data_IF_752156940120
#
_entry.id   IF_752156940120
#
_cell.length_a   1.000
_cell.length_b   1.000
_cell.length_c   1.000
_cell.angle_alpha   90.00
_cell.angle_beta   90.00
_cell.angle_gamma   90.00
#
_symmetry.space_group_name_H-M   'P 1'
#
loop_
_entity.id
_entity.type
_entity.pdbx_description
1 polymer ?
#
# COMPACT_ATOMS: atom_id res chain seq x y z
N UNK A 1 -14.67 -19.80 -12.35
CA UNK A 1 -13.64 -19.22 -11.61
C UNK A 1 -12.32 -20.46 -11.36
N UNK A 2 -12.95 -21.24 -10.59
CA UNK A 2 -11.71 -22.15 -10.67
C UNK A 2 -10.58 -22.15 -12.07
N UNK A 3 -10.66 -22.54 -12.57
CA UNK A 3 -10.05 -22.59 -14.27
C UNK A 3 -9.03 -21.44 -14.10
N UNK A 4 -9.43 -20.31 -14.24
CA UNK A 4 -8.97 -18.87 -13.92
C UNK A 4 -7.70 -18.77 -13.11
N UNK A 5 -8.29 -19.51 -12.20
CA UNK A 5 -6.74 -18.97 -10.67
C UNK A 5 -6.42 -19.64 -10.71
N UNK A 6 -6.33 -21.83 -11.28
CA UNK A 6 -5.58 -22.60 -11.59
C UNK A 6 -4.39 -22.12 -12.76
N UNK A 7 -4.93 -21.22 -13.70
CA UNK A 7 -4.05 -20.91 -15.12
C UNK A 7 -3.04 -19.70 -14.44
N UNK A 8 -3.93 -18.68 -13.72
CA UNK A 8 -2.95 -17.47 -13.23
C UNK A 8 -1.43 -18.57 -11.76
N UNK A 9 -1.67 -19.42 -11.22
CA UNK A 9 -0.73 -20.13 -10.80
C UNK A 9 0.27 -21.25 -11.17
N UNK A 10 -0.05 -22.04 -12.62
CA UNK A 10 0.62 -22.24 -13.96
C UNK A 10 1.37 -21.39 -13.59
N UNK A 11 1.42 -20.30 -14.25
CA UNK A 11 1.91 -19.31 -14.75
C UNK A 11 3.04 -18.29 -13.63
N UNK A 12 1.99 -18.40 -12.18
CA UNK A 12 3.20 -17.50 -11.62
C UNK A 12 4.27 -18.68 -10.88
N UNK A 13 3.83 -19.89 -11.08
CA UNK A 13 4.90 -20.73 -10.48
C UNK A 13 6.17 -20.83 -11.93
N UNK A 14 5.83 -20.32 -13.12
CA UNK A 14 7.32 -20.32 -13.80
C UNK A 14 7.82 -19.05 -13.46
N UNK A 15 7.13 -17.80 -12.60
CA UNK A 15 8.35 -16.80 -12.95
C UNK A 15 9.33 -16.73 -12.00
N UNK A 16 10.47 -16.77 -12.14
CA UNK A 16 11.68 -16.62 -10.84
C UNK A 16 11.17 -14.84 -10.34
N UNK A 17 11.12 -14.94 -9.00
CA UNK A 17 9.98 -13.80 -8.19
C UNK A 17 11.52 -13.24 -7.57
N UNK A 18 12.03 -12.22 -8.08
CA UNK A 18 13.22 -11.45 -7.91
C UNK A 18 12.66 -10.28 -6.92
N UNK A 19 13.46 -10.62 -5.49
CA UNK A 19 13.51 -9.91 -4.47
C UNK A 19 14.68 -8.76 -4.33
N UNK A 20 14.31 -7.65 -4.29
CA UNK A 20 14.87 -6.80 -4.25
C UNK A 20 14.93 -6.46 -2.23
N UNK A 21 16.43 -6.20 -1.71
CA UNK A 21 15.87 -5.63 -0.27
C UNK A 21 16.54 -4.33 -0.37
N UNK A 22 16.25 -3.37 -1.17
CA UNK A 22 16.79 -1.75 -0.80
C UNK A 22 15.83 -0.99 -1.89
N UNK A 23 15.34 -0.42 -1.01
CA UNK A 23 15.25 0.37 0.31
C UNK A 23 14.72 -0.37 1.19
N UNK A 24 14.07 -1.22 0.74
CA UNK A 24 13.21 -2.30 1.91
C UNK A 24 12.95 -3.85 1.22
N UNK A 25 12.56 -4.47 1.41
CA UNK A 25 12.33 -5.87 0.71
C UNK A 25 11.33 -5.49 -0.48
N UNK A 26 11.34 -5.84 -1.97
CA UNK A 26 10.34 -5.83 -2.35
C UNK A 26 10.56 -6.66 -4.10
N UNK A 27 9.05 -6.68 -4.14
CA UNK A 27 9.60 -7.58 -5.82
C UNK A 27 8.53 -7.03 -6.73
N UNK A 28 8.43 -6.55 -8.09
CA UNK A 28 8.40 -6.67 -9.47
C UNK A 28 8.03 -7.94 -10.20
N UNK A 29 6.55 -7.86 -10.65
CA UNK A 29 6.21 -9.06 -11.41
C UNK A 29 5.29 -8.24 -12.92
N UNK A 30 5.88 -8.23 -13.76
CA UNK A 30 5.30 -7.69 -14.63
C UNK A 30 4.63 -8.90 -15.75
N UNK A 31 3.03 -8.27 -16.46
CA UNK A 31 2.46 -9.32 -17.36
C UNK A 31 1.85 -10.79 -16.27
N UNK A 32 1.46 -10.57 -14.93
CA UNK A 32 1.48 -10.82 -14.13
C UNK A 32 -0.74 -11.85 -14.03
N UNK A 33 -1.08 -11.31 -14.94
CA UNK A 33 -2.02 -11.79 -14.99
C UNK A 33 -2.67 -12.66 -17.01
N UNK A 34 -2.79 -13.60 -17.34
CA UNK A 34 -3.15 -13.32 -18.59
C UNK A 34 -3.58 -12.52 -19.32
N UNK A 35 -3.05 -12.18 -20.92
CA UNK A 35 -3.32 -10.60 -21.38
C UNK A 35 -4.87 -11.03 -21.48
N UNK A 36 -5.31 -11.92 -21.83
CA UNK A 36 -7.24 -11.89 -22.16
C UNK A 36 -8.21 -11.70 -21.05
N UNK A 37 -6.94 -12.26 -19.50
CA UNK A 37 -7.96 -11.34 -18.68
C UNK A 37 -7.30 -10.36 -18.18
N UNK A 38 -6.53 -9.53 -18.26
CA UNK A 38 -5.98 -8.29 -18.22
C UNK A 38 -6.64 -7.60 -18.90
N UNK A 39 -7.25 -7.76 -20.08
CA UNK A 39 -7.99 -7.15 -21.41
C UNK A 39 -9.07 -6.47 -20.64
N UNK A 40 -9.94 -7.56 -20.25
CA UNK A 40 -11.41 -7.46 -19.60
C UNK A 40 -11.51 -6.86 -18.30
N UNK A 41 -10.53 -6.83 -17.43
CA UNK A 41 -10.87 -5.95 -16.35
C UNK A 41 -10.74 -4.55 -17.25
N UNK A 42 -9.09 -4.42 -17.49
CA UNK A 42 -9.04 -2.99 -17.70
C UNK A 42 -10.05 -2.19 -18.72
N UNK A 43 -10.41 -3.17 -19.93
CA UNK A 43 -12.07 -2.39 -20.62
C UNK A 43 -13.50 -2.39 -19.58
N UNK A 44 -13.68 -3.41 -18.96
CA UNK A 44 -14.77 -3.45 -17.89
C UNK A 44 -14.20 -2.00 -16.62
N UNK A 45 -13.12 -1.24 -16.68
CA UNK A 45 -12.72 -0.24 -15.19
C UNK A 45 -13.79 0.88 -16.08
N UNK A 46 -13.31 0.79 -17.71
CA UNK A 46 -14.18 2.07 -18.58
C UNK A 46 -15.60 2.63 -18.26
N UNK A 47 -15.85 1.50 -17.97
CA UNK A 47 -17.76 1.18 -17.43
C UNK A 47 -17.44 2.05 -16.39
N UNK A 48 -16.88 2.09 -15.28
CA UNK A 48 -17.52 2.41 -13.85
C UNK A 48 -17.57 3.65 -13.55
N UNK A 49 -17.98 4.51 -14.40
CA UNK A 49 -18.78 5.98 -14.06
C UNK A 49 -19.70 5.98 -12.89
N UNK A 50 -20.30 4.67 -12.74
CA UNK A 50 -21.25 4.98 -11.67
C UNK A 50 -20.90 4.61 -10.31
N UNK A 51 -19.49 4.44 -9.70
CA UNK A 51 -19.18 4.37 -9.04
C UNK A 51 -19.21 5.64 -7.56
N UNK A 52 -20.10 5.42 -6.88
CA UNK A 52 -19.95 6.88 -5.65
C UNK A 52 -18.69 6.97 -5.68
N UNK A 53 -18.35 8.15 -5.40
CA UNK A 53 -16.69 8.41 -5.08
C UNK A 53 -17.25 8.76 -3.39
N UNK A 54 -16.08 7.70 -2.80
CA UNK A 54 -16.34 7.60 -1.55
C UNK A 54 -14.94 8.33 -1.59
N UNK A 55 -15.11 9.72 -0.84
CA UNK A 55 -13.92 10.58 -0.64
C UNK A 55 -14.02 10.23 0.79
N UNK A 56 -12.36 9.68 1.16
CA UNK A 56 -12.19 8.96 2.36
C UNK A 56 -11.35 10.78 2.32
N UNK A 57 -11.68 11.54 3.66
CA UNK A 57 -11.48 12.74 3.86
C UNK A 57 -9.56 12.61 4.26
N UNK A 58 -8.70 12.66 4.01
CA UNK A 58 -7.15 12.50 3.99
C UNK A 58 -6.88 14.29 4.23
N UNK A 59 -5.87 13.91 4.91
CA UNK A 59 -5.35 15.17 4.84
C UNK A 59 -4.88 15.66 3.35
N UNK A 60 -5.73 17.10 2.72
CA UNK A 60 -5.40 17.35 1.45
C UNK A 60 -4.23 17.67 0.77
N UNK A 61 -3.13 18.17 1.38
CA UNK A 61 -1.96 18.50 1.29
C UNK A 61 -0.93 16.94 1.10
N UNK A 62 -1.29 16.10 1.88
CA UNK A 62 -0.26 15.24 1.82
C UNK A 62 -0.86 13.76 0.35
N UNK A 63 -2.01 14.09 0.05
CA UNK A 63 -3.40 13.27 -0.73
C UNK A 63 -4.24 13.70 -1.40
N UNK A 64 -4.03 14.01 -2.77
CA UNK A 64 -4.76 15.02 -3.52
C UNK A 64 -5.38 13.69 -4.89
N UNK A 65 -6.49 14.08 -5.15
CA UNK A 65 -7.07 13.19 -6.45
C UNK A 65 -7.51 11.63 -6.54
N UNK A 66 -7.34 11.47 -5.75
CA UNK A 66 -7.50 10.07 -5.17
C UNK A 66 -8.86 9.38 -4.75
N UNK A 67 -9.42 8.63 -5.60
CA UNK A 67 -10.82 7.96 -5.16
C UNK A 67 -10.79 6.49 -4.92
N UNK A 68 -11.41 6.17 -3.62
CA UNK A 68 -11.33 4.75 -3.31
C UNK A 68 -12.69 4.20 -3.27
N UNK A 69 -12.76 2.67 -4.12
CA UNK A 69 -13.83 1.97 -4.36
C UNK A 69 -13.85 0.92 -3.16
N UNK A 70 -14.91 0.62 -2.29
CA UNK A 70 -15.35 -0.35 -1.91
C UNK A 70 -15.60 -1.59 -2.11
N UNK A 71 -15.05 -2.78 -1.17
CA UNK A 71 -15.22 -4.27 -2.56
C UNK A 71 -16.38 -4.48 -2.00
N UNK A 72 -17.51 -4.04 -1.72
CA UNK A 72 -19.15 -4.12 -2.32
C UNK A 72 -19.49 -3.75 -3.91
N UNK A 73 -18.77 -2.56 -4.05
CA UNK A 73 -18.80 -2.00 -5.22
C UNK A 73 -18.16 -2.32 -6.35
N UNK A 74 -17.22 -3.64 -6.15
CA UNK A 74 -16.68 -4.56 -7.48
C UNK A 74 -17.64 -5.80 -7.43
N UNK A 75 -17.62 -5.67 -9.06
CA UNK A 75 -18.70 -7.11 -9.11
C UNK A 75 -17.91 -7.58 -10.34
N UNK A 76 -18.48 -8.75 -10.27
CA UNK A 76 -18.22 -9.43 -11.76
C UNK A 76 -16.59 -9.68 -12.30
N UNK A 77 -15.80 -9.20 -13.38
CA UNK A 77 -14.62 -9.31 -13.30
C UNK A 77 -14.18 -8.32 -12.66
N UNK A 78 -14.29 -7.55 -12.32
CA UNK A 78 -13.74 -6.52 -11.76
C UNK A 78 -13.44 -6.65 -9.68
N UNK A 79 -14.02 -7.99 -9.45
CA UNK A 79 -13.67 -8.62 -8.53
C UNK A 79 -12.39 -9.72 -8.39
N UNK A 80 -12.15 -9.92 -9.39
CA UNK A 80 -11.06 -11.23 -10.01
C UNK A 80 -9.62 -11.01 -9.09
N UNK A 81 -8.80 -9.81 -9.44
CA UNK A 81 -8.49 -8.97 -8.81
C UNK A 81 -8.17 -9.02 -7.20
N UNK A 82 -9.24 -8.86 -6.61
CA UNK A 82 -9.32 -9.13 -5.42
C UNK A 82 -9.22 -10.31 -4.26
N UNK A 83 -9.83 -11.00 -5.28
CA UNK A 83 -9.83 -12.35 -4.96
C UNK A 83 -8.05 -13.14 -5.30
N UNK A 84 -7.72 -12.85 -6.82
CA UNK A 84 -6.24 -13.55 -6.11
C UNK A 84 -5.26 -12.46 -5.85
N UNK A 85 -5.43 -11.27 -5.33
CA UNK A 85 -4.56 -10.61 -4.08
C UNK A 85 -4.94 -11.53 -2.85
N UNK A 86 -5.87 -11.54 -2.77
CA UNK A 86 -6.41 -11.89 -1.24
C UNK A 86 -6.38 -13.42 -1.16
N UNK A 87 -6.31 -14.08 -2.42
CA UNK A 87 -5.78 -15.41 -2.01
C UNK A 87 -4.76 -16.05 -2.01
N UNK A 88 -4.85 -17.72 -1.85
CA UNK A 88 -3.52 -18.66 -1.61
C UNK A 88 -2.45 -17.95 -2.31
N UNK A 89 -2.55 -17.52 -3.78
CA UNK A 89 -0.92 -17.88 -4.89
C UNK A 89 -0.40 -16.87 -4.44
N UNK A 90 -0.66 -15.52 -3.76
CA UNK A 90 -0.14 -14.37 -3.00
C UNK A 90 0.18 -14.65 -2.00
N UNK A 91 -0.78 -15.31 -0.84
CA UNK A 91 0.05 -15.76 0.39
C UNK A 91 1.30 -16.46 0.23
N UNK A 92 1.07 -17.45 -0.61
CA UNK A 92 1.96 -18.65 -0.68
C UNK A 92 3.37 -18.11 -1.07
N UNK A 93 3.39 -16.84 -1.68
CA UNK A 93 4.65 -16.10 -2.23
C UNK A 93 5.16 -15.56 -0.98
N UNK A 94 4.25 -14.64 -0.45
CA UNK A 94 4.72 -14.10 0.61
C UNK A 94 4.68 -15.15 1.51
N UNK A 95 4.73 -16.05 2.53
CA UNK A 95 4.52 -16.37 3.20
C UNK A 95 5.80 -17.76 3.37
N UNK A 96 6.32 -17.83 1.94
CA UNK A 96 7.52 -18.16 1.81
C UNK A 96 8.48 -17.13 1.83
N UNK A 97 8.33 -16.22 1.46
CA UNK A 97 9.56 -15.26 2.11
C UNK A 97 9.27 -14.73 3.25
N UNK A 98 8.29 -14.51 3.87
CA UNK A 98 8.50 -14.11 5.23
C UNK A 98 9.07 -15.71 6.18
N UNK A 99 8.91 -16.52 5.69
CA UNK A 99 9.22 -17.65 6.39
C UNK A 99 7.74 -17.59 7.33
N UNK A 100 6.90 -17.53 6.92
CA UNK A 100 5.62 -18.14 7.76
C UNK A 100 4.38 -18.73 7.76
N UNK A 101 3.58 -18.77 8.63
CA UNK A 101 2.53 -19.77 7.88
C UNK A 101 0.90 -19.24 8.40
N UNK A 102 0.25 -19.00 7.38
CA UNK A 102 -1.22 -18.40 7.15
C UNK A 102 -1.45 -17.28 7.16
N UNK A 103 -1.37 -16.09 6.30
CA UNK A 103 -1.38 -14.71 6.57
C UNK A 103 -2.88 -14.66 6.21
N UNK A 104 -3.16 -13.49 6.51
CA UNK A 104 -4.56 -12.96 6.71
C UNK A 104 -4.82 -11.74 6.22
N UNK A 105 -5.80 -11.53 5.01
CA UNK A 105 -6.23 -10.97 4.68
C UNK A 105 -7.12 -10.44 5.08
N UNK A 106 -7.61 -8.82 4.43
CA UNK A 106 -9.38 -8.56 4.63
C UNK A 106 -10.21 -8.83 3.96
N UNK A 107 -10.07 -9.99 3.33
CA UNK A 107 -11.30 -11.11 2.32
C UNK A 107 -11.36 -12.13 3.66
N UNK A 108 -10.57 -12.63 4.67
CA UNK A 108 -10.44 -13.32 5.89
C UNK A 108 -11.30 -12.96 6.64
N UNK A 109 -12.22 -11.07 6.30
CA UNK A 109 -12.64 -10.89 7.90
C UNK A 109 -14.39 -10.61 7.19
N UNK A 110 -15.42 -10.80 6.94
CA UNK A 110 -16.44 -10.74 6.20
C UNK A 110 -16.99 -9.28 6.83
N UNK A 111 -16.75 -9.29 8.10
CA UNK A 111 -17.26 -7.48 8.63
C UNK A 111 -16.24 -6.93 8.96
N UNK A 112 -15.16 -6.98 7.95
CA UNK A 112 -14.11 -6.03 7.88
C UNK A 112 -14.92 -4.68 7.36
N UNK A 113 -15.61 -4.00 7.94
CA UNK A 113 -16.26 -2.72 7.30
C UNK A 113 -15.22 -1.87 6.99
N UNK A 114 -15.26 -1.07 5.76
CA UNK A 114 -14.19 0.11 5.38
C UNK A 114 -13.22 -0.69 4.33
N UNK A 115 -13.16 -1.90 3.49
CA UNK A 115 -12.07 -2.34 2.79
C UNK A 115 -12.37 -1.76 1.55
N UNK A 116 -11.34 -0.83 0.78
CA UNK A 116 -11.58 -0.14 -0.33
C UNK A 116 -9.87 -0.42 -1.30
N UNK A 117 -10.41 -1.74 -1.58
CA UNK A 117 -9.29 -2.32 -2.47
C UNK A 117 -9.21 -1.91 -4.12
N UNK A 118 -10.10 -0.91 -4.57
CA UNK A 118 -9.45 -0.29 -5.48
C UNK A 118 -9.30 1.38 -5.63
N UNK A 119 -8.50 1.42 -6.27
CA UNK A 119 -8.06 2.84 -5.77
C UNK A 119 -7.88 3.38 -7.09
N UNK A 120 -7.90 4.99 -7.61
CA UNK A 120 -8.57 5.39 -8.47
C UNK A 120 -7.66 6.80 -8.76
N UNK A 121 -6.93 7.20 -9.23
CA UNK A 121 -6.17 8.47 -8.89
C UNK A 121 -5.76 9.31 -10.44
N UNK A 122 -6.39 10.54 -10.61
CA UNK A 122 -6.70 11.23 -11.42
C UNK A 122 -5.43 12.56 -11.98
N UNK A 123 -5.24 12.95 -13.15
CA UNK A 123 -4.32 13.67 -12.94
C UNK A 123 -4.02 14.87 -11.93
N UNK A 124 -3.29 15.02 -11.56
CA UNK A 124 -2.19 16.31 -10.63
C UNK A 124 -2.57 14.96 -9.25
N UNK A 125 -3.52 14.00 -9.33
CA UNK A 125 -2.82 13.03 -7.88
C UNK A 125 -1.65 13.06 -7.27
N UNK A 126 -1.40 12.82 -6.50
CA UNK A 126 0.13 12.61 -5.75
C UNK A 126 -0.64 11.82 -3.91
N UNK A 127 0.27 11.24 -3.28
CA UNK A 127 0.29 10.50 -2.61
C UNK A 127 1.63 10.39 -1.47
N UNK A 128 1.34 11.57 -0.42
CA UNK A 128 2.82 11.84 -0.07
C UNK A 128 3.96 10.70 0.51
N UNK A 129 4.80 10.94 0.99
CA UNK A 129 5.70 9.37 1.79
C UNK A 129 4.99 9.38 2.39
N UNK A 130 4.75 7.48 2.97
CA UNK A 130 4.25 7.48 4.30
C UNK A 130 4.63 5.87 4.64
N UNK A 131 4.44 5.87 6.08
CA UNK A 131 4.28 4.19 6.13
C UNK A 131 2.73 3.62 6.57
N UNK A 132 2.04 2.64 6.04
CA UNK A 132 1.10 2.50 6.53
C UNK A 132 0.68 2.25 7.84
N UNK A 133 -0.97 1.86 8.39
CA UNK A 133 -0.92 1.36 9.60
C UNK A 133 -0.44 -0.18 10.11
N UNK A 134 -0.05 -0.19 10.91
CA UNK A 134 0.67 -1.98 11.61
C UNK A 134 0.32 -2.79 11.81
N UNK A 135 -1.16 -2.60 12.53
CA UNK A 135 -1.83 -3.26 12.62
C UNK A 135 -3.13 -3.61 12.26
N UNK A 136 -3.83 -5.18 12.02
CA UNK A 136 -5.32 -4.98 12.00
C UNK A 136 -6.41 -4.42 12.94
N UNK A 137 -7.84 -4.30 13.15
CA UNK A 137 -8.44 -3.99 13.64
C UNK A 137 -8.64 -5.15 15.27
N UNK A 138 -7.52 -6.40 14.69
CA UNK A 138 -8.05 -7.70 15.71
C UNK A 138 -6.86 -7.39 16.01
N UNK A 139 -5.78 -6.61 15.86
CA UNK A 139 -4.34 -6.68 15.97
C UNK A 139 -3.56 -7.39 15.98
N UNK A 140 -3.19 -8.21 14.80
CA UNK A 140 -2.86 -8.78 13.89
C UNK A 140 -1.83 -7.87 13.19
N UNK A 141 -0.54 -8.31 12.81
CA UNK A 141 0.56 -7.29 12.50
C UNK A 141 0.49 -7.45 10.83
N UNK A 142 0.43 -5.74 10.12
CA UNK A 142 0.10 -5.36 8.74
C UNK A 142 2.10 -6.13 8.42
N UNK A 143 2.06 -6.96 7.53
CA UNK A 143 4.02 -7.48 6.91
C UNK A 143 3.85 -7.02 5.90
N UNK A 144 3.07 -7.32 4.90
CA UNK A 144 3.44 -6.91 3.27
C UNK A 144 2.02 -6.31 3.20
N UNK A 145 2.41 -5.57 1.85
CA UNK A 145 1.09 -5.14 1.07
C UNK A 145 1.54 -5.76 -0.83
N UNK A 146 0.22 -5.57 -1.63
CA UNK A 146 0.46 -5.50 -3.00
C UNK A 146 0.11 -4.59 -3.60
N UNK A 147 0.38 -4.26 -4.97
CA UNK A 147 -0.79 -3.32 -5.93
C UNK A 147 -0.42 -3.87 -6.74
N UNK A 148 -1.56 -3.89 -7.87
CA UNK A 148 -1.68 -4.19 -8.94
C UNK A 148 -2.12 -3.53 -9.97
N UNK A 149 -1.15 -2.80 -10.98
CA UNK A 149 -1.96 -2.10 -11.66
C UNK A 149 -2.59 -2.49 -13.03
N UNK A 150 -3.96 -1.83 -13.20
CA UNK A 150 -4.52 -2.12 -14.48
C UNK A 150 -5.51 -1.49 -15.42
N UNK A 151 -4.70 -0.01 -15.41
CA UNK A 151 -4.53 0.85 -16.15
C UNK A 151 -4.68 0.64 -17.26
N UNK A 152 -5.17 0.61 -18.46
CA UNK A 152 -5.09 0.06 -19.83
C UNK A 152 -4.08 0.57 -20.62
N UNK A 153 -3.51 1.70 -20.53
CA UNK A 153 -2.34 2.13 -20.96
C UNK A 153 -1.74 3.08 -19.90
N UNK A 154 -0.35 2.99 -19.96
CA UNK A 154 0.46 4.33 -19.09
C UNK A 154 1.69 4.33 -19.73
N UNK A 155 1.98 5.67 -19.66
CA UNK A 155 3.23 6.20 -20.06
C UNK A 155 4.13 6.52 -19.11
N UNK A 156 5.45 5.97 -19.91
CA UNK A 156 6.31 6.60 -18.46
C UNK A 156 6.52 8.12 -17.85
N UNK A 157 6.12 9.19 -19.11
CA UNK A 157 6.41 10.29 -18.85
C UNK A 157 4.95 11.12 -18.32
N UNK A 158 3.93 9.90 -18.13
CA UNK A 158 2.61 10.55 -17.04
C UNK A 158 2.93 10.62 -15.70
N UNK A 159 4.24 10.03 -15.08
CA UNK A 159 4.43 10.10 -13.83
C UNK A 159 3.43 9.12 -12.91
N UNK A 160 3.22 9.26 -12.06
CA UNK A 160 2.06 8.27 -11.27
C UNK A 160 3.37 7.43 -10.40
N UNK A 161 4.18 6.98 -10.72
CA UNK A 161 5.11 6.08 -9.90
C UNK A 161 4.79 5.52 -8.72
N UNK A 162 4.66 4.28 -8.43
CA UNK A 162 5.19 4.34 -6.98
C UNK A 162 6.55 4.50 -6.46
N UNK A 163 6.95 5.51 -5.40
CA UNK A 163 7.84 5.90 -5.24
C UNK A 163 8.21 5.09 -3.54
N UNK A 164 9.24 4.19 -3.38
CA UNK A 164 10.05 3.88 -2.13
C UNK A 164 11.18 4.57 -1.83
N UNK A 165 11.04 4.90 -0.82
CA UNK A 165 11.65 6.06 0.48
C UNK A 165 13.01 5.18 0.89
N UNK A 166 14.08 6.18 1.65
CA UNK A 166 14.75 6.08 2.17
C UNK A 166 13.71 5.64 3.97
N UNK A 167 15.01 5.15 4.62
CA UNK A 167 13.78 4.48 5.94
C UNK A 167 13.87 5.91 6.72
N UNK A 168 13.92 7.08 6.36
CA UNK A 168 13.17 8.10 7.13
C UNK A 168 12.37 8.72 6.12
N UNK A 169 11.95 8.34 4.88
CA UNK A 169 10.95 9.19 4.33
C UNK A 169 11.20 9.91 3.38
N UNK A 170 12.62 10.46 3.96
CA UNK A 170 12.71 11.84 3.02
C UNK A 170 13.59 12.19 1.60
N UNK A 171 14.06 10.76 1.15
CA UNK A 171 14.87 10.73 0.15
C UNK A 171 14.05 9.46 -0.71
N UNK A 172 13.87 9.57 -2.24
CA UNK A 172 13.15 8.81 -2.77
C UNK A 172 14.41 8.27 -3.55
N UNK A 173 14.55 6.68 -3.20
CA UNK A 173 15.33 5.67 -3.58
C UNK A 173 14.97 5.04 -5.26
N UNK A 174 13.53 4.77 -5.02
CA UNK A 174 13.31 3.48 -6.08
C UNK A 174 11.81 5.00 -6.33
N UNK A 175 11.97 4.57 -8.24
CA UNK A 175 10.28 5.05 -8.25
C UNK A 175 10.18 3.80 -9.87
N UNK A 176 8.64 2.81 -9.09
CA UNK A 176 8.17 1.90 -9.87
C UNK A 176 7.07 2.12 -10.69
N UNK A 177 7.48 2.61 -12.32
CA UNK A 177 6.20 2.90 -12.77
C UNK A 177 5.28 2.27 -12.96
N UNK A 178 3.73 2.28 -13.04
CA UNK A 178 2.46 1.83 -12.73
C UNK A 178 2.23 1.22 -14.55
N UNK A 179 3.11 0.33 -14.77
CA UNK A 179 3.09 -0.33 -16.00
C UNK A 179 1.55 -1.15 -16.14
N UNK A 180 1.49 -1.33 -17.50
CA UNK A 180 -0.25 -2.31 -17.28
C UNK A 180 0.00 -3.80 -16.84
N UNK A 181 -0.73 -4.26 -16.26
CA UNK A 181 -0.76 -5.41 -15.76
C UNK A 181 0.93 -5.83 -14.81
N UNK A 182 1.36 -4.95 -14.60
CA UNK A 182 2.24 -5.03 -13.19
C UNK A 182 1.73 -5.53 -11.52
N UNK A 183 2.26 -6.24 -11.08
CA UNK A 183 2.18 -6.67 -9.71
C UNK A 183 3.40 -6.43 -8.65
N UNK A 184 2.99 -5.37 -7.68
CA UNK A 184 4.26 -4.66 -6.89
C UNK A 184 3.97 -5.64 -5.24
N UNK A 185 5.16 -6.48 -4.77
CA UNK A 185 4.93 -6.65 -3.62
C UNK A 185 5.95 -6.18 -2.46
N UNK A 186 5.20 -5.81 -1.49
CA UNK A 186 6.42 -5.13 -0.90
C UNK A 186 6.69 -5.19 0.89
N UNK A 187 7.45 -5.45 1.60
CA UNK A 187 7.15 -5.80 2.51
C UNK A 187 7.21 -4.47 3.69
N UNK A 188 6.19 -4.45 4.84
CA UNK A 188 5.64 -3.66 5.61
C UNK A 188 6.52 -3.44 6.78
N UNK A 189 6.77 -2.37 7.28
CA UNK A 189 7.59 -2.31 8.95
C UNK A 189 7.65 -0.89 8.98
N UNK A 190 7.59 -0.17 9.97
CA UNK A 190 8.12 1.24 10.34
C UNK A 190 8.84 2.34 9.37
N UNK A 191 10.00 1.31 8.78
CA UNK A 191 10.73 2.11 7.71
C UNK A 191 10.57 1.99 6.26
N UNK A 192 9.52 1.46 5.94
CA UNK A 192 8.79 0.68 4.67
C UNK A 192 7.84 2.31 3.85
N UNK A 193 8.58 3.23 3.79
CA UNK A 193 8.00 4.86 3.27
C UNK A 193 8.00 4.77 1.67
N UNK A 194 6.69 4.80 1.60
CA UNK A 194 6.18 4.79 0.16
C UNK A 194 5.25 6.15 -0.28
N UNK A 195 5.05 6.33 -1.54
CA UNK A 195 3.57 7.34 -1.83
C UNK A 195 3.52 6.96 -3.51
N UNK A 196 3.45 8.09 -3.79
CA UNK A 196 2.88 7.97 -5.35
C UNK A 196 3.46 9.26 -5.77
N UNK A 197 3.99 9.42 -7.03
CA UNK A 197 4.65 10.32 -7.81
C UNK A 197 3.60 11.43 -8.02
N UNK A 198 3.63 12.60 -8.47
CA UNK A 198 2.36 13.54 -8.88
C UNK A 198 2.29 12.87 -10.74
N UNK A 199 0.92 13.27 -11.12
CA UNK A 199 0.43 12.40 -12.43
C UNK A 199 -0.18 13.54 -13.07
N UNK A 200 0.99 13.07 -14.07
CA UNK A 200 0.89 14.06 -15.24
C UNK A 200 0.01 13.62 -16.80
N UNK A 201 -0.74 12.92 -16.60
CA UNK A 201 -1.43 11.82 -17.66
C UNK A 201 -2.69 13.03 -18.66
N UNK A 202 -2.84 12.42 -19.27
CA UNK A 202 -4.37 13.67 -19.81
C UNK A 202 -5.32 13.36 -19.02
N UNK A 203 -6.35 14.03 -19.38
CA UNK A 203 -7.79 14.38 -18.92
C UNK A 203 -8.29 13.19 -19.31
N UNK A 204 -8.98 12.30 -17.86
CA UNK A 204 -9.75 11.15 -18.23
C UNK A 204 -9.29 10.05 -18.22
N UNK A 205 -7.66 10.25 -18.18
CA UNK A 205 -6.92 8.87 -18.04
C UNK A 205 -6.32 8.93 -16.42
N UNK A 206 -6.39 7.54 -15.79
CA UNK A 206 -6.44 7.66 -14.37
C UNK A 206 -5.55 6.54 -14.31
N UNK A 207 -4.50 6.62 -12.92
CA UNK A 207 -4.01 5.27 -12.14
C UNK A 207 -4.65 4.55 -11.13
N UNK A 208 -5.07 3.74 -12.43
CA UNK A 208 -6.07 2.67 -11.53
C UNK A 208 -4.56 1.48 -11.10
N UNK A 209 -5.52 1.19 -9.98
CA UNK A 209 -4.77 -0.28 -9.16
C UNK A 209 -5.47 -0.84 -8.19
N UNK A 210 -5.51 -2.28 -7.96
CA UNK A 210 -5.85 -2.81 -6.65
C UNK A 210 -4.67 -2.68 -5.73
N UNK A 211 -4.84 -2.93 -4.66
CA UNK A 211 -4.23 -3.47 -3.64
C UNK A 211 -4.87 -4.26 -2.44
N UNK A 212 -3.68 -4.98 -1.78
CA UNK A 212 -4.30 -6.20 -0.64
C UNK A 212 -3.04 -5.75 0.52
N UNK A 213 -3.90 -5.44 1.79
CA UNK A 213 -2.89 -5.76 2.63
C UNK A 213 -2.88 -7.09 3.32
N UNK A 214 -1.71 -7.42 3.53
CA UNK A 214 -1.70 -8.87 4.51
C UNK A 214 -1.09 -8.96 5.74
N UNK A 215 -1.80 -9.60 6.96
CA UNK A 215 -1.03 -9.53 8.33
C UNK A 215 -0.86 -10.72 8.63
N UNK A 216 -0.34 -10.95 9.98
CA UNK A 216 0.26 -12.25 10.33
C UNK A 216 -0.26 -12.16 11.84
N UNK A 217 -0.42 -13.44 12.30
CA UNK A 217 -0.54 -13.34 13.99
C UNK A 217 0.68 -13.26 14.56
N UNK A 218 1.03 -12.24 15.79
CA UNK A 218 1.79 -12.01 16.54
C UNK A 218 2.78 -13.32 16.91
N UNK A 219 2.25 -14.78 17.32
CA UNK A 219 3.20 -15.35 17.25
C UNK A 219 4.21 -15.94 16.61
N UNK A 220 4.20 -15.69 15.06
CA UNK A 220 4.77 -16.01 14.45
C UNK A 220 6.14 -14.86 14.00
N UNK A 221 6.22 -13.73 14.83
CA UNK A 221 7.22 -12.60 14.09
C UNK A 221 8.52 -12.91 14.63
N UNK A 222 9.06 -13.52 15.74
CA UNK A 222 10.31 -14.20 16.17
C UNK A 222 10.72 -14.68 15.22
N UNK A 223 9.81 -15.54 14.00
CA UNK A 223 10.75 -16.25 13.27
C UNK A 223 10.70 -15.44 11.75
N UNK A 224 9.95 -15.03 11.47
CA UNK A 224 9.87 -13.48 11.08
C UNK A 224 11.08 -13.21 10.49
N UNK A 225 10.83 -12.08 11.89
CA UNK A 225 12.54 -11.26 12.36
C UNK A 225 13.50 -11.80 11.71
N UNK A 226 13.83 -13.29 12.10
CA UNK A 226 15.21 -14.03 11.88
C UNK A 226 15.42 -13.97 10.57
N UNK A 227 14.53 -14.80 9.61
CA UNK A 227 14.33 -14.35 7.96
C UNK A 227 14.46 -13.30 7.79
N UNK A 228 13.77 -12.43 7.54
CA UNK A 228 13.96 -11.09 7.39
C UNK A 228 15.59 -10.78 7.55
N UNK A 229 15.79 -10.92 9.01
CA UNK A 229 17.53 -10.53 9.25
C UNK A 229 18.43 -11.04 8.14
N UNK A 230 18.45 -12.71 8.29
CA UNK A 230 19.57 -13.39 7.25
C UNK A 230 19.05 -12.80 5.72
N UNK A 231 17.46 -12.17 5.38
CA UNK A 231 18.06 -11.47 3.84
C UNK A 231 18.41 -9.79 3.56
N UNK A 232 19.26 -9.48 4.61
CA UNK A 232 19.53 -8.48 4.29
C UNK A 232 18.90 -7.25 4.75
N UNK A 233 17.80 -7.41 5.00
CA UNK A 233 16.48 -6.73 5.60
C UNK A 233 16.67 -5.90 7.67
N UNK A 234 16.87 -4.78 7.04
CA UNK A 234 17.18 -4.07 8.40
C UNK A 234 15.95 -3.03 9.35
N UNK A 235 16.11 -3.48 10.42
CA UNK A 235 14.76 -2.40 11.28
C UNK A 235 13.99 -3.35 10.81
N UNK A 236 13.10 -4.20 11.45
CA UNK A 236 11.64 -4.50 11.43
C UNK A 236 10.93 -4.22 12.75
N UNK A 237 11.37 -2.80 12.87
CA UNK A 237 9.94 -2.39 14.11
C UNK A 237 9.07 -1.75 13.41
N UNK A 238 7.85 -2.45 14.35
CA UNK A 238 6.50 -1.96 14.08
C UNK A 238 6.42 -0.64 14.69
N UNK A 239 5.23 0.54 14.27
CA UNK A 239 5.10 1.26 15.27
C UNK A 239 3.92 2.02 14.48
N UNK A 240 2.87 1.99 15.43
CA UNK A 240 1.40 2.68 14.95
C UNK A 240 0.49 2.01 14.13
N UNK A 241 -0.91 1.88 14.99
CA UNK A 241 -2.04 1.48 14.40
C UNK A 241 -2.94 2.55 13.56
N UNK A 242 -1.93 3.53 12.59
CA UNK A 242 -2.47 4.35 12.20
C UNK A 242 -1.32 5.13 10.82
N UNK A 243 -1.89 4.92 9.58
CA UNK A 243 -1.13 5.43 8.80
C UNK A 243 0.02 6.69 8.77
N UNK A 244 1.32 6.57 9.04
CA UNK A 244 1.93 7.88 8.91
C UNK A 244 2.83 8.67 8.21
N UNK A 245 2.08 9.87 7.86
CA UNK A 245 3.28 10.61 6.95
C UNK A 245 3.95 11.13 7.05
N UNK A 246 5.46 11.46 6.26
CA UNK A 246 6.08 12.65 6.26
C UNK A 246 5.53 14.11 6.24
N UNK A 247 5.39 14.47 6.89
CA UNK A 247 5.08 16.05 6.98
C UNK A 247 5.91 16.81 5.85
N UNK A 248 4.90 17.49 4.84
CA UNK A 248 5.44 18.25 3.56
C UNK A 248 6.18 17.43 2.23
N UNK A 249 6.15 16.04 2.64
CA UNK A 249 6.96 15.55 1.49
C UNK A 249 5.86 14.63 0.51
N UNK A 250 6.21 14.68 -0.94
CA UNK A 250 6.76 15.35 -1.61
C UNK A 250 6.90 16.09 -2.14
N UNK A 251 5.75 17.22 -1.66
CA UNK A 251 5.50 18.95 -1.86
C UNK A 251 6.43 20.10 -1.82
N UNK A 252 7.48 19.40 -0.49
CA UNK A 252 8.41 20.21 -0.40
C UNK A 252 7.83 21.64 0.22
N UNK A 253 8.92 22.01 1.21
CA UNK A 253 8.71 23.35 1.80
C UNK A 253 7.90 24.62 0.56
N UNK A 254 8.50 24.55 -0.40
CA UNK A 254 8.23 25.68 -0.99
C UNK A 254 6.54 25.68 -1.83
N UNK A 255 6.33 24.47 -1.96
CA UNK A 255 4.65 24.73 -1.96
C UNK A 255 3.66 25.03 -0.78
N UNK A 256 4.20 24.63 0.25
CA UNK A 256 3.59 24.97 1.35
C UNK A 256 3.36 26.43 2.09
N UNK A 257 1.92 26.80 1.37
CA UNK A 257 2.08 28.71 1.44
C UNK A 257 2.08 29.02 3.20
N UNK A 258 2.84 29.67 3.71
CA UNK A 258 3.22 29.64 4.98
C UNK A 258 2.18 30.40 5.86
N UNK A 259 1.27 31.16 4.91
CA UNK A 259 0.28 31.44 5.43
C UNK A 259 -0.86 30.42 6.23
N UNK A 260 -0.79 29.03 5.36
CA UNK A 260 -1.31 27.95 6.03
C UNK A 260 -1.16 27.78 7.38
N UNK A 261 -0.22 27.78 7.62
CA UNK A 261 0.68 27.30 9.30
C UNK A 261 -0.31 28.63 10.34
N UNK A 262 -0.61 29.39 10.04
CA UNK A 262 -0.83 30.24 10.81
C UNK A 262 -2.51 30.27 11.15
N UNK A 263 -3.29 29.34 9.89
CA UNK A 263 -4.76 29.55 9.82
C UNK A 263 -5.54 28.60 10.59
N UNK A 264 -6.60 28.57 11.01
CA UNK A 264 -7.51 27.66 12.06
C UNK A 264 -6.98 25.96 11.67
N UNK A 265 -6.70 25.94 10.55
CA UNK A 265 -6.18 24.52 10.78
C UNK A 265 -4.77 23.75 10.63
N UNK A 266 -4.05 24.24 11.43
CA UNK A 266 -2.73 23.87 11.92
C UNK A 266 -2.58 22.77 12.66
N UNK A 267 -3.46 22.40 13.58
CA UNK A 267 -3.32 21.04 14.59
C UNK A 267 -3.34 19.48 13.37
N UNK A 268 -3.94 19.62 12.19
CA UNK A 268 -3.95 18.50 11.66
C UNK A 268 -2.78 18.16 11.47
N UNK A 269 -1.25 19.14 10.81
CA UNK A 269 -0.14 19.74 10.50
C UNK A 269 0.73 18.89 11.74
N UNK A 270 0.78 19.58 12.93
CA UNK A 270 1.25 18.89 14.49
C UNK A 270 0.86 17.72 14.50
N UNK A 271 -0.49 17.11 14.05
CA UNK A 271 -0.66 15.82 14.65
C UNK A 271 0.06 15.19 13.69
N UNK A 272 0.38 15.52 12.14
CA UNK A 272 1.25 14.45 11.61
C UNK A 272 2.72 14.55 11.69
N UNK A 273 2.83 15.49 12.02
CA UNK A 273 4.35 16.19 12.39
C UNK A 273 4.56 15.28 14.10
N UNK A 274 3.64 15.26 14.57
CA UNK A 274 4.27 14.87 16.19
C UNK A 274 4.32 12.99 15.75
N UNK A 275 2.94 12.55 15.18
CA UNK A 275 2.99 11.04 14.71
C UNK A 275 4.51 10.41 13.87
N UNK A 276 5.14 11.48 13.25
CA UNK A 276 6.19 11.34 12.41
C UNK A 276 7.19 11.16 13.13
N UNK A 277 7.65 11.89 14.28
CA UNK A 277 8.49 12.15 14.86
C UNK A 277 8.69 10.83 16.15
N UNK A 278 6.91 10.48 16.37
CA UNK A 278 7.10 9.54 17.12
C UNK A 278 7.22 8.33 16.44
N UNK A 279 6.99 7.85 15.32
CA UNK A 279 7.05 6.91 14.70
C UNK A 279 8.65 6.43 14.86
N UNK A 280 9.71 7.96 14.45
CA UNK A 280 10.61 7.75 13.91
C UNK A 280 11.82 7.44 15.13
N UNK A 281 11.60 8.20 16.54
CA UNK A 281 12.41 8.66 17.38
C UNK A 281 11.92 7.68 18.69
N UNK A 282 10.55 7.76 19.25
CA UNK A 282 10.42 6.81 20.22
C UNK A 282 9.74 5.72 20.50
N UNK A 283 9.97 4.61 19.70
CA UNK A 283 8.96 3.44 19.19
C UNK A 283 10.14 2.15 18.70
N UNK A 284 10.57 1.64 19.55
CA UNK A 284 10.84 -0.04 19.34
C UNK A 284 9.33 -0.16 20.18
N UNK A 285 9.22 -1.57 19.17
CA UNK A 285 7.98 -2.39 19.43
C UNK A 285 7.57 -2.78 21.08
N UNK A 286 8.20 -3.34 22.05
CA UNK A 286 8.10 -3.23 23.11
C UNK A 286 7.50 -1.70 23.85
N UNK A 287 8.11 -0.64 23.66
CA UNK A 287 6.91 0.52 23.80
C UNK A 287 5.70 0.83 23.16
N UNK A 288 5.63 0.63 22.00
CA UNK A 288 4.69 0.45 21.04
C UNK A 288 3.59 -0.24 22.32
N UNK A 289 3.97 -1.21 22.20
CA UNK A 289 3.25 -2.19 22.85
C UNK A 289 2.74 -1.66 24.83
N UNK A 290 3.54 -1.41 25.22
CA UNK A 290 3.41 -0.96 26.63
C UNK A 290 2.60 0.43 26.36
N UNK A 291 2.83 1.26 25.37
CA UNK A 291 1.35 2.58 25.15
C UNK A 291 0.18 1.50 24.93
N UNK A 292 0.40 0.95 23.85
CA UNK A 292 -0.97 0.24 23.58
C UNK A 292 -1.97 0.13 24.84
N UNK A 293 -1.16 -0.46 26.01
CA UNK A 293 -2.14 -0.95 27.31
C UNK A 293 -2.05 0.38 28.03
N UNK A 294 -1.79 1.01 27.62
CA UNK A 294 -2.04 2.64 28.45
C UNK A 294 -2.96 3.33 28.62
N UNK A 295 -3.48 4.09 29.30
CA UNK A 295 -4.64 5.44 29.16
C UNK A 295 -4.07 6.35 28.40
N UNK A 296 -3.08 6.55 27.55
CA UNK A 296 -2.41 7.37 26.76
C UNK A 296 -3.15 6.84 24.75
N UNK A 297 -3.49 5.78 25.12
CA UNK A 297 -3.96 4.82 23.71
C UNK A 297 -4.69 5.83 22.91
N UNK A 298 -5.75 7.21 23.55
CA UNK A 298 -6.49 8.40 23.16
C UNK A 298 -5.98 9.47 22.57
N UNK A 299 -4.46 9.40 22.59
CA UNK A 299 -3.56 10.60 22.29
C UNK A 299 -2.66 10.07 21.05
N UNK A 300 -2.69 8.91 20.90
CA UNK A 300 -2.12 8.20 19.82
C UNK A 300 -2.71 8.00 18.41
#
# INVERSE_FOLDING_TARGET
>A
MNNIEQVIKERIKQFEIVWETHPFPHAIIDNFLPSDVYIKISESLNQVDNFKDIKKKFISHVEFNKNVYGDKDLKGILRLPVNILGGVIIKDILESYLNVQKLITLCDWPDYGGYYPFHSMKVDGILGSHVDHSHSKNGDLHVANSIFFVSPKWESSWGGETLLFSNTGLKIIKKIIPSTNRLVLFIHSSSSFHGVNKISSPVGVNRNSYYMDYYVHDKQLPQMHKTLKTKGSKNLVYSFHSTSFVPFFPLGIKSFKIKSLFMKNTYPYLKVFFRYLAARFLLNYSFARMLKRSRLKKYL
#
